data_IF_686978621504
#
_entry.id   IF_686978621504
#
_cell.length_a   1.000
_cell.length_b   1.000
_cell.length_c   1.000
_cell.angle_alpha   90.00
_cell.angle_beta   90.00
_cell.angle_gamma   90.00
#
_symmetry.space_group_name_H-M   'P 1'
#
loop_
_entity.id
_entity.type
_entity.pdbx_description
1 polymer ?
#
# COMPACT_ATOMS: atom_id res chain seq x y z
N UNK A 1 7.85 -17.19 2.09
CA UNK A 1 6.40 -16.75 1.97
C UNK A 1 5.86 -16.95 0.25
N UNK A 2 4.62 -17.87 0.42
CA UNK A 2 4.07 -17.68 -1.34
C UNK A 2 3.14 -16.10 -1.74
N UNK A 3 3.10 -15.17 -1.30
CA UNK A 3 1.95 -14.50 -1.33
C UNK A 3 2.82 -12.98 -0.28
N UNK A 4 2.96 -11.81 -0.80
CA UNK A 4 2.93 -10.67 0.11
C UNK A 4 2.40 -9.47 -0.50
N UNK A 5 1.82 -8.84 0.64
CA UNK A 5 0.99 -7.50 -0.35
C UNK A 5 1.47 -6.87 0.58
N UNK A 6 2.43 -5.49 -0.11
CA UNK A 6 3.00 -4.39 0.61
C UNK A 6 1.83 -3.78 0.32
N UNK A 7 1.39 -2.38 1.17
CA UNK A 7 1.19 -1.98 1.74
C UNK A 7 1.58 -0.31 2.65
N UNK A 8 1.48 0.97 1.60
CA UNK A 8 1.37 2.25 1.60
C UNK A 8 3.47 2.64 1.87
N UNK A 9 3.92 1.36 1.13
CA UNK A 9 5.05 1.52 2.07
C UNK A 9 6.33 0.90 0.78
N UNK A 10 7.67 1.71 1.04
CA UNK A 10 8.53 1.41 -0.10
C UNK A 10 10.17 0.62 0.20
N UNK A 11 9.73 -0.94 0.87
CA UNK A 11 10.73 -1.29 1.92
C UNK A 11 12.55 -1.67 0.86
N UNK A 12 12.16 -1.83 -0.28
CA UNK A 12 13.09 -1.64 -1.40
C UNK A 12 14.22 -0.78 -0.70
N UNK A 13 13.64 0.55 -0.18
CA UNK A 13 14.24 1.56 -0.01
C UNK A 13 14.73 1.73 1.75
N UNK A 14 13.48 1.35 2.58
CA UNK A 14 12.98 2.33 3.37
C UNK A 14 13.59 0.78 4.64
N UNK A 15 14.08 -0.38 4.43
CA UNK A 15 14.33 -1.22 5.30
C UNK A 15 15.68 -1.45 5.22
N UNK A 16 16.44 -1.64 6.70
CA UNK A 16 18.02 -1.97 6.59
C UNK A 16 18.07 -3.78 5.90
N UNK A 17 19.41 -3.36 5.10
CA UNK A 17 19.28 -4.65 4.11
C UNK A 17 18.47 -4.92 3.21
N UNK A 18 18.55 -3.76 2.26
CA UNK A 18 17.66 -3.41 0.82
C UNK A 18 18.23 -4.66 -0.05
N UNK A 19 19.13 -4.58 -0.44
CA UNK A 19 19.57 -6.24 -0.87
C UNK A 19 18.79 -7.54 -0.65
N UNK A 20 18.99 -7.58 1.03
CA UNK A 20 18.35 -8.89 0.97
C UNK A 20 16.35 -8.66 0.48
N UNK A 21 16.00 -7.38 1.03
CA UNK A 21 14.80 -7.78 0.49
C UNK A 21 14.35 -7.21 -0.61
N UNK A 22 15.01 -6.74 -1.59
CA UNK A 22 14.69 -7.14 -2.81
C UNK A 22 14.91 -8.60 -3.29
N UNK A 23 15.82 -9.08 -2.46
CA UNK A 23 16.47 -10.41 -2.76
C UNK A 23 14.89 -11.47 -2.73
N UNK A 24 14.14 -11.27 -1.43
CA UNK A 24 13.13 -12.09 -0.90
C UNK A 24 11.74 -11.41 -1.68
N UNK A 25 11.68 -10.54 -2.18
CA UNK A 25 10.82 -10.40 -3.47
C UNK A 25 10.78 -10.64 -4.76
N UNK A 26 12.16 -10.22 -5.31
CA UNK A 26 11.89 -11.55 -6.37
C UNK A 26 11.75 -13.16 -6.50
N UNK A 27 12.19 -13.26 -5.43
CA UNK A 27 11.91 -14.77 -4.73
C UNK A 27 10.61 -15.13 -4.39
N UNK A 28 9.88 -14.51 -4.35
CA UNK A 28 8.24 -14.20 -3.64
C UNK A 28 7.18 -14.71 -4.61
N UNK A 29 6.88 -15.61 -5.23
CA UNK A 29 5.54 -16.46 -6.15
C UNK A 29 4.72 -15.30 -6.75
N UNK A 30 4.24 -14.70 -5.39
CA UNK A 30 2.96 -12.93 -5.89
C UNK A 30 3.36 -11.94 -4.91
N UNK A 31 3.69 -11.15 -5.48
CA UNK A 31 3.84 -9.40 -4.75
C UNK A 31 3.08 -8.75 -5.04
N UNK A 32 1.58 -8.36 -4.55
CA UNK A 32 1.19 -7.31 -4.33
C UNK A 32 1.35 -5.83 -4.02
N UNK A 33 1.68 -4.66 -4.69
CA UNK A 33 1.87 -3.49 -3.98
C UNK A 33 0.80 -2.73 -4.08
N UNK A 34 0.02 -1.70 -2.83
CA UNK A 34 -0.83 -0.95 -3.15
C UNK A 34 -0.08 0.47 -2.11
N UNK A 35 -0.03 1.31 -3.82
CA UNK A 35 0.74 2.68 -3.78
C UNK A 35 -0.06 3.79 -4.27
N UNK A 36 0.28 5.36 -3.46
CA UNK A 36 -0.15 6.45 -4.61
C UNK A 36 0.90 6.74 -5.57
N UNK A 37 2.22 6.60 -5.35
CA UNK A 37 3.11 6.51 -6.22
C UNK A 37 3.34 5.47 -7.07
N UNK A 38 2.92 5.57 -8.79
CA UNK A 38 3.06 4.81 -9.59
C UNK A 38 4.28 4.36 -9.71
N UNK A 39 5.77 5.17 -9.86
CA UNK A 39 6.74 4.13 -9.65
C UNK A 39 7.96 4.40 -8.83
N UNK A 40 8.21 3.30 -7.68
CA UNK A 40 8.81 3.06 -6.84
C UNK A 40 10.04 1.64 -7.05
N UNK A 41 10.99 1.63 -6.34
CA UNK A 41 11.56 0.69 -6.00
C UNK A 41 11.00 -0.82 -5.74
N UNK A 42 10.01 -0.69 -5.17
CA UNK A 42 9.08 -1.58 -4.33
C UNK A 42 7.91 -2.21 -5.79
N UNK A 43 7.84 -1.00 -5.82
CA UNK A 43 6.26 -1.40 -6.98
C UNK A 43 6.83 -1.65 -8.50
N UNK A 44 8.08 -1.90 -9.28
CA UNK A 44 8.54 -2.39 -9.88
C UNK A 44 8.91 -4.11 -9.84
N UNK A 45 8.60 -4.21 -8.69
CA UNK A 45 8.78 -5.72 -8.11
C UNK A 45 7.76 -6.66 -7.49
N UNK A 46 6.44 -5.53 -8.21
CA UNK A 46 5.45 -6.26 -8.33
C UNK A 46 4.43 -6.89 -9.16
N UNK A 47 3.72 -8.34 -8.83
CA UNK A 47 2.81 -8.92 -9.65
C UNK A 47 1.98 -8.11 -10.07
N UNK A 48 1.43 -7.53 -9.27
CA UNK A 48 0.08 -6.60 -9.49
C UNK A 48 0.63 -4.98 -8.74
N UNK A 49 0.18 -3.88 -9.22
CA UNK A 49 0.05 -2.58 -8.87
C UNK A 49 -1.46 -2.33 -8.85
N UNK A 50 -1.61 -1.88 -7.26
CA UNK A 50 -2.82 -1.03 -7.32
C UNK A 50 -3.13 0.09 -6.40
N UNK A 51 -3.91 0.84 -7.51
CA UNK A 51 -3.58 2.54 -7.07
C UNK A 51 -4.63 2.68 -6.00
N UNK A 52 -3.50 3.50 -5.01
CA UNK A 52 -4.14 3.76 -3.83
C UNK A 52 -4.30 4.99 -3.27
N UNK A 53 -5.07 5.28 -2.92
CA UNK A 53 -5.38 6.56 -2.35
C UNK A 53 -4.76 6.90 -1.42
N UNK A 54 -4.31 8.49 -1.77
CA UNK A 54 -2.74 9.47 -0.91
C UNK A 54 -3.78 9.98 0.76
N UNK A 55 -2.86 10.48 1.36
CA UNK A 55 -3.22 10.80 2.79
C UNK A 55 -4.99 12.14 2.30
N UNK A 56 -4.67 13.17 1.53
CA UNK A 56 -5.81 14.24 1.27
C UNK A 56 -6.85 13.67 0.52
N UNK A 57 -7.07 12.22 -0.02
CA UNK A 57 -8.36 12.05 -1.10
C UNK A 57 -8.95 11.08 -0.03
N UNK A 58 -8.80 10.40 0.91
CA UNK A 58 -9.47 9.62 1.75
C UNK A 58 -9.89 10.18 3.58
N UNK A 59 -11.16 9.57 3.92
CA UNK A 59 -10.86 10.50 5.03
C UNK A 59 -11.06 8.71 6.15
N UNK A 60 -10.57 9.51 7.27
CA UNK A 60 -10.51 8.17 8.46
C UNK A 60 -10.18 9.06 9.72
N UNK A 61 -9.18 8.32 10.43
CA UNK A 61 -8.38 8.48 11.70
C UNK A 61 -7.61 8.70 12.11
N UNK A 62 -6.24 9.19 12.36
CA UNK A 62 -4.99 9.31 12.30
C UNK A 62 -4.47 9.33 14.07
N UNK A 63 -3.70 8.33 14.45
CA UNK A 63 -3.44 8.83 15.81
C UNK A 63 -1.96 9.16 15.61
N UNK A 64 -1.96 10.68 16.71
CA UNK A 64 -0.92 11.23 16.67
C UNK A 64 0.40 10.63 17.84
N UNK A 65 1.88 11.24 18.06
CA UNK A 65 2.38 10.66 19.05
C UNK A 65 1.88 10.90 20.40
N UNK A 66 1.33 11.51 20.56
CA UNK A 66 0.74 11.62 22.01
C UNK A 66 -1.08 10.71 22.48
N UNK A 67 -0.93 9.90 21.56
CA UNK A 67 -2.20 8.46 21.43
C UNK A 67 -3.57 9.40 21.12
N UNK A 68 -3.17 11.13 20.59
CA UNK A 68 -4.64 11.65 20.27
C UNK A 68 -5.18 10.90 19.00
N UNK A 69 -6.71 10.40 18.67
CA UNK A 69 -7.05 10.50 17.50
C UNK A 69 -7.56 11.65 17.18
N UNK A 70 -7.44 12.01 15.66
CA UNK A 70 -8.06 12.94 15.00
C UNK A 70 -8.85 12.53 14.11
N UNK A 71 -10.05 13.24 13.50
CA UNK A 71 -10.34 12.71 12.25
C UNK A 71 -9.81 13.41 11.11
N UNK A 72 -9.51 12.52 10.19
CA UNK A 72 -9.34 12.95 8.70
C UNK A 72 -10.16 13.02 7.76
N UNK A 73 -10.25 14.28 7.29
CA UNK A 73 -11.67 13.99 6.01
C UNK A 73 -11.12 14.55 4.80
N UNK A 74 -11.30 14.53 3.93
CA UNK A 74 -11.03 14.17 2.27
C UNK A 74 -10.89 15.57 2.27
N UNK A 75 -9.76 15.63 1.04
CA UNK A 75 -9.80 17.48 0.69
C UNK A 75 -9.62 17.29 -0.65
N UNK A 76 -9.66 16.21 -1.84
CA UNK A 76 -9.61 16.00 -2.68
C UNK A 76 -9.93 15.02 -3.56
N UNK A 77 -10.44 15.24 -4.42
CA UNK A 77 -11.34 13.13 -5.33
C UNK A 77 -10.14 12.44 -5.39
N UNK A 78 -10.42 11.12 -5.85
CA UNK A 78 -10.06 10.60 -5.85
C UNK A 78 -8.72 10.37 -7.51
N UNK A 79 -7.63 10.35 -7.33
CA UNK A 79 -7.12 10.43 -8.53
C UNK A 79 -7.52 8.96 -9.89
N UNK A 80 -8.10 8.97 -10.86
CA UNK A 80 -8.70 8.11 -11.50
C UNK A 80 -8.84 7.12 -10.95
N UNK A 81 -8.74 5.53 -11.18
CA UNK A 81 -9.74 4.73 -10.53
C UNK A 81 -8.88 3.91 -8.79
N UNK A 82 -8.45 5.00 -8.38
CA UNK A 82 -7.89 5.30 -7.16
C UNK A 82 -8.78 4.52 -6.24
N UNK A 83 -8.45 3.33 -4.96
CA UNK A 83 -9.15 2.95 -3.97
C UNK A 83 -8.35 3.18 -2.39
N UNK A 84 -9.00 3.30 -1.44
CA UNK A 84 -8.27 3.25 0.00
C UNK A 84 -8.39 2.17 0.10
N UNK A 85 -6.97 1.89 0.79
CA UNK A 85 -6.30 0.15 1.19
C UNK A 85 -7.76 -0.80 1.48
N UNK A 86 -8.24 -0.24 2.63
CA UNK A 86 -9.52 -1.06 2.93
C UNK A 86 -10.48 -1.43 1.81
N UNK A 87 -10.30 -0.90 1.15
CA UNK A 87 -11.66 -1.36 0.16
C UNK A 87 -11.37 -2.25 -0.55
N UNK A 88 -9.81 -1.77 -1.14
CA UNK A 88 -9.06 -3.18 -1.94
C UNK A 88 -8.99 -4.67 -1.06
N UNK A 89 -8.89 -4.63 0.06
CA UNK A 89 -8.79 -5.62 1.02
C UNK A 89 -10.26 -5.78 1.39
N UNK A 90 -11.08 -5.13 1.58
CA UNK A 90 -12.79 -5.80 1.10
C UNK A 90 -13.06 -6.51 -0.06
N UNK A 91 -12.78 -6.07 -0.95
CA UNK A 91 -12.72 -6.49 -2.40
C UNK A 91 -12.36 -7.83 -2.37
N UNK A 92 -11.17 -7.96 -2.12
CA UNK A 92 -10.40 -9.49 -2.31
C UNK A 92 -11.31 -10.41 -1.31
N UNK A 93 -11.19 -9.84 -0.04
CA UNK A 93 -12.05 -10.89 0.76
C UNK A 93 -13.18 -11.27 0.55
N UNK A 94 -14.24 -10.20 -0.19
CA UNK A 94 -15.14 -11.09 -0.80
C UNK A 94 -15.39 -11.80 -1.97
N UNK A 95 -14.31 -12.01 -2.60
CA UNK A 95 -14.20 -12.67 -3.47
C UNK A 95 -13.87 -13.96 -3.27
N UNK A 96 -12.95 -13.98 -1.60
CA UNK A 96 -12.59 -15.33 -1.67
C UNK A 96 -13.61 -16.39 -0.59
N UNK A 97 -14.96 -15.82 -0.29
CA UNK A 97 -15.85 -16.43 0.84
C UNK A 97 -15.74 -15.26 1.82
#
# INVERSE_FOLDING_TARGET
IKAVWIMATNPVVSLPDSARVKAALENCPFVVVSDCIADTETTRLADVVLPAQGWSEKSGTVTNSERRISRQRRILPSPGEAKPDWWMIKEVAQKMG
#
